data_IF_853003562181
#
_entry.id   IF_853003562181
#
_cell.length_a   1.000
_cell.length_b   1.000
_cell.length_c   1.000
_cell.angle_alpha   90.00
_cell.angle_beta   90.00
_cell.angle_gamma   90.00
#
_symmetry.space_group_name_H-M   'P 1'
#
loop_
_entity.id
_entity.type
_entity.pdbx_description
1 polymer ?
#
# COMPACT_ATOMS: atom_id res chain seq x y z
N UNK A 1 4.31 -3.61 -7.02
CA UNK A 1 4.83 -2.49 -5.91
C UNK A 1 3.77 -1.35 -6.50
N UNK A 2 2.66 -0.70 -5.94
CA UNK A 2 2.36 0.31 -6.63
C UNK A 2 2.33 1.47 -5.72
N UNK A 3 2.46 2.54 -6.26
CA UNK A 3 2.57 3.89 -5.28
C UNK A 3 4.15 4.19 -5.35
N UNK A 4 5.17 2.96 -5.98
CA UNK A 4 5.99 3.19 -5.31
C UNK A 4 7.87 4.61 -5.70
N UNK A 5 7.07 5.63 -5.86
CA UNK A 5 7.45 6.37 -6.57
C UNK A 5 8.31 7.27 -5.20
N UNK A 6 7.38 7.03 -4.04
CA UNK A 6 8.29 8.11 -2.49
C UNK A 6 7.44 7.26 -1.75
N UNK A 7 7.92 7.90 -0.28
CA UNK A 7 7.26 7.45 1.34
C UNK A 7 6.96 5.67 1.17
N UNK A 8 6.44 5.31 1.74
CA UNK A 8 6.33 3.68 2.11
C UNK A 8 6.23 3.14 0.99
N UNK A 9 5.75 3.39 -0.12
CA UNK A 9 5.93 2.61 -1.25
C UNK A 9 7.30 2.52 -1.73
N UNK A 10 7.90 3.36 -1.89
CA UNK A 10 9.91 3.26 -1.95
C UNK A 10 10.64 2.90 -1.25
N UNK A 11 10.04 3.21 0.38
CA UNK A 11 10.75 2.58 1.17
C UNK A 11 10.64 0.74 1.53
N UNK A 12 9.21 0.65 0.58
CA UNK A 12 8.95 -0.76 0.87
C UNK A 12 9.44 -1.38 -0.32
N UNK A 13 9.50 -0.61 -1.41
CA UNK A 13 10.11 -1.49 -2.91
C UNK A 13 11.81 -1.87 -2.62
N UNK A 14 12.30 -0.80 -1.47
CA UNK A 14 13.91 -0.93 -1.79
C UNK A 14 14.35 -2.27 -0.16
N UNK A 15 13.03 -2.51 0.57
CA UNK A 15 13.60 -3.16 1.68
C UNK A 15 13.15 -4.82 0.92
N UNK A 16 12.17 -4.55 0.16
CA UNK A 16 11.58 -6.25 -0.30
C UNK A 16 12.80 -6.23 -1.61
N UNK A 17 13.28 -5.55 -2.32
CA UNK A 17 14.58 -5.91 -2.77
C UNK A 17 16.03 -6.14 -2.06
N UNK A 18 15.77 -5.89 -0.71
CA UNK A 18 17.02 -5.83 0.08
C UNK A 18 16.78 -7.40 0.17
N UNK A 19 15.52 -7.70 0.37
CA UNK A 19 15.12 -8.89 1.03
C UNK A 19 15.33 -10.24 -0.26
N UNK A 20 15.71 -9.73 -1.78
CA UNK A 20 15.88 -10.69 -2.63
C UNK A 20 14.81 -10.77 -3.39
N UNK A 21 13.62 -9.96 -3.16
CA UNK A 21 12.78 -9.75 -4.47
C UNK A 21 13.12 -8.71 -5.49
N UNK A 22 12.95 -9.88 -6.83
CA UNK A 22 12.57 -8.91 -8.21
C UNK A 22 11.13 -7.89 -7.84
N UNK A 23 11.88 -6.55 -8.08
CA UNK A 23 10.59 -5.40 -7.78
C UNK A 23 10.13 -5.00 -9.66
N UNK A 24 8.47 -5.04 -9.11
CA UNK A 24 8.24 -4.16 -10.05
C UNK A 24 7.46 -2.88 -9.81
N UNK A 25 8.60 -2.10 -10.08
CA UNK A 25 8.03 -0.47 -9.46
C UNK A 25 6.62 0.32 -10.36
N UNK A 26 5.82 0.14 -9.77
CA UNK A 26 4.64 0.58 -10.25
C UNK A 26 4.25 2.15 -9.48
N UNK A 27 4.13 3.17 -10.65
CA UNK A 27 3.31 4.77 -10.28
C UNK A 27 3.41 5.30 -11.64
N UNK A 28 2.67 6.78 -11.23
CA UNK A 28 2.24 7.61 -12.63
C UNK A 28 3.41 8.17 -12.87
N UNK A 29 4.47 8.88 -11.80
CA UNK A 29 6.01 9.36 -12.38
C UNK A 29 6.64 8.78 -12.56
N UNK A 30 7.17 8.24 -13.79
CA UNK A 30 8.24 7.64 -14.71
C UNK A 30 9.65 8.43 -13.73
N UNK A 31 9.95 9.44 -13.78
CA UNK A 31 11.17 9.91 -13.34
C UNK A 31 11.61 9.06 -12.43
N UNK A 32 10.19 9.31 -11.63
CA UNK A 32 10.65 9.17 -9.83
C UNK A 32 11.18 7.56 -10.02
N UNK A 33 10.29 6.73 -10.48
CA UNK A 33 10.22 5.07 -10.77
C UNK A 33 11.67 5.09 -11.46
N UNK A 34 12.22 5.39 -12.40
CA UNK A 34 13.51 5.09 -12.77
C UNK A 34 14.58 5.49 -11.52
N UNK A 35 14.22 6.89 -10.87
CA UNK A 35 15.42 6.83 -9.32
C UNK A 35 15.33 5.46 -8.22
N UNK A 36 14.16 5.19 -8.11
CA UNK A 36 13.77 3.83 -7.19
C UNK A 36 14.50 2.60 -7.81
N UNK A 37 14.28 2.14 -9.14
CA UNK A 37 14.94 1.10 -9.69
C UNK A 37 16.11 1.19 -9.36
N UNK A 38 16.92 2.83 -10.31
CA UNK A 38 18.43 3.16 -10.08
C UNK A 38 18.99 1.97 -9.07
N UNK A 39 18.39 2.86 -8.05
CA UNK A 39 18.70 2.49 -6.48
C UNK A 39 19.37 1.45 -6.35
N UNK A 40 17.81 0.17 -6.32
CA UNK A 40 17.35 -1.02 -6.46
C UNK A 40 18.82 -1.60 -7.09
N UNK A 41 19.18 -1.33 -8.73
CA UNK A 41 19.52 -1.89 -9.25
C UNK A 41 21.06 -1.83 -8.57
N UNK A 42 21.68 -0.47 -8.19
CA UNK A 42 22.85 -0.30 -7.99
C UNK A 42 23.49 -0.81 -6.57
N UNK A 43 22.30 -1.31 -6.20
CA UNK A 43 22.12 -2.02 -4.49
C UNK A 43 22.66 -3.55 -4.83
N UNK A 44 22.43 -4.17 -6.11
CA UNK A 44 22.35 -5.51 -6.46
C UNK A 44 21.36 -6.06 -6.68
N UNK A 45 20.21 -5.62 -6.40
CA UNK A 45 18.78 -5.97 -6.63
C UNK A 45 18.43 -5.86 -8.12
N UNK A 46 17.51 -6.50 -8.19
CA UNK A 46 16.34 -6.77 -9.37
C UNK A 46 15.52 -5.76 -9.83
N UNK A 47 15.16 -4.65 -10.39
CA UNK A 47 13.90 -3.78 -10.38
C UNK A 47 13.51 -3.18 -11.95
N UNK A 48 12.14 -3.34 -12.56
CA UNK A 48 11.57 -2.41 -13.43
C UNK A 48 10.86 -1.48 -13.12
N UNK A 49 10.71 0.14 -13.97
CA UNK A 49 9.90 0.60 -13.81
C UNK A 49 8.25 0.18 -14.60
N UNK A 50 7.12 0.92 -14.53
CA UNK A 50 6.10 0.74 -14.57
C UNK A 50 5.39 1.42 -14.31
N UNK A 51 5.05 2.55 -15.38
CA UNK A 51 4.42 3.79 -15.36
C UNK A 51 2.72 3.09 -15.35
N UNK A 52 1.93 3.66 -14.84
CA UNK A 52 0.59 2.93 -14.33
C UNK A 52 -0.26 3.59 -13.20
N UNK A 53 -1.36 4.27 -13.27
CA UNK A 53 -2.61 4.68 -13.07
C UNK A 53 -3.64 3.60 -12.31
N UNK A 54 -3.38 3.31 -11.31
CA UNK A 54 -4.08 2.28 -10.90
C UNK A 54 -5.52 2.22 -10.98
N UNK A 55 -6.43 3.64 -10.67
CA UNK A 55 -7.50 4.39 -11.44
C UNK A 55 -8.14 3.32 -12.77
N UNK A 56 -6.63 3.35 -13.51
CA UNK A 56 -7.42 2.53 -15.11
C UNK A 56 -7.02 1.26 -14.99
N UNK A 57 -8.17 0.07 -15.32
CA UNK A 57 -8.08 -0.84 -15.57
C UNK A 57 -7.14 -1.45 -16.45
N UNK A 58 -7.08 -1.05 -17.63
CA UNK A 58 -6.47 -1.85 -18.51
C UNK A 58 -5.33 -0.70 -18.54
N UNK A 59 -4.87 0.30 -17.81
CA UNK A 59 -3.46 0.17 -17.65
C UNK A 59 -2.84 -0.73 -16.64
N UNK A 60 -3.54 -1.31 -15.14
CA UNK A 60 -3.25 -1.90 -14.40
C UNK A 60 -3.02 -3.57 -15.17
N UNK A 61 -3.72 -3.85 -15.90
CA UNK A 61 -3.72 -4.88 -17.22
C UNK A 61 -2.54 -5.22 -17.98
N UNK A 62 -2.02 -3.79 -18.65
CA UNK A 62 -0.92 -3.56 -19.61
C UNK A 62 0.37 -4.27 -17.83
N UNK A 63 0.68 -3.44 -16.97
CA UNK A 63 1.68 -2.82 -16.30
C UNK A 63 1.62 -4.48 -15.86
N UNK A 64 0.75 -5.32 -15.17
CA UNK A 64 1.10 -6.50 -14.92
C UNK A 64 1.36 -7.65 -15.64
N UNK A 65 1.00 -7.49 -16.91
CA UNK A 65 1.49 -8.41 -17.91
C UNK A 65 3.05 -7.72 -18.19
N UNK A 66 3.60 -6.68 -18.43
CA UNK A 66 5.19 -6.35 -18.23
C UNK A 66 5.52 -7.11 -17.24
N UNK A 67 5.08 -6.52 -15.80
CA UNK A 67 5.73 -7.71 -14.68
C UNK A 67 5.70 -8.56 -14.85
N UNK A 68 4.71 -9.74 -15.32
CA UNK A 68 5.23 -11.45 -15.19
C UNK A 68 5.91 -11.90 -16.63
N UNK A 69 5.46 -10.81 -17.28
CA UNK A 69 6.74 -11.21 -19.21
C UNK A 69 8.10 -10.99 -18.43
N UNK A 70 8.35 -10.17 -17.50
CA UNK A 70 10.09 -9.91 -17.13
C UNK A 70 10.52 -10.36 -16.39
N UNK A 71 9.30 -10.87 -15.33
CA UNK A 71 9.93 -12.10 -13.94
C UNK A 71 9.50 -13.37 -14.29
N UNK A 72 8.58 -13.67 -14.92
CA UNK A 72 8.01 -15.10 -15.30
C UNK A 72 6.90 -15.51 -14.01
N UNK A 73 7.11 -14.60 -12.95
CA UNK A 73 6.23 -15.00 -11.72
C UNK A 73 5.75 -13.74 -10.95
N UNK A 74 4.51 -13.99 -10.31
CA UNK A 74 4.22 -12.75 -9.43
C UNK A 74 3.77 -13.66 -8.10
N UNK A 75 4.79 -13.35 -7.08
CA UNK A 75 3.99 -13.84 -5.24
C UNK A 75 3.84 -12.83 -4.62
N UNK A 76 4.33 -11.42 -4.64
CA UNK A 76 3.65 -10.36 -3.96
C UNK A 76 3.29 -9.19 -4.28
N UNK A 77 2.13 -8.83 -4.28
CA UNK A 77 1.26 -7.65 -4.19
C UNK A 77 1.30 -6.80 -3.52
N UNK A 78 1.93 -5.34 -3.34
CA UNK A 78 1.86 -4.37 -2.58
C UNK A 78 0.78 -3.45 -3.02
N UNK A 79 -0.24 -3.42 -2.73
CA UNK A 79 -1.58 -2.08 -2.35
C UNK A 79 -1.08 -1.00 -1.95
N UNK A 80 -0.42 -0.23 -2.60
CA UNK A 80 0.19 1.38 -1.64
C UNK A 80 -0.47 2.71 -2.56
N UNK A 81 -0.25 2.06 -3.21
CA UNK A 81 -1.09 3.80 -4.05
C UNK A 81 -2.44 4.39 -4.01
N UNK A 82 -2.27 5.67 -3.17
CA UNK A 82 -3.50 6.16 -2.81
C UNK A 82 -2.88 7.66 -2.83
N UNK A 83 -3.97 8.29 -2.69
CA UNK A 83 -4.45 10.00 -2.60
C UNK A 83 -5.27 10.67 -1.72
N UNK A 84 -5.17 11.68 -0.90
CA UNK A 84 -6.42 12.54 -0.36
C UNK A 84 -6.71 13.67 -1.29
N UNK A 85 -8.14 13.97 -0.78
CA UNK A 85 -8.46 15.13 -1.01
C UNK A 85 -9.29 15.77 0.34
N UNK A 86 -8.71 16.18 0.90
CA UNK A 86 -9.41 16.52 2.72
C UNK A 86 -10.56 17.74 1.87
N UNK A 87 -11.51 17.55 2.61
CA UNK A 87 -12.74 18.62 2.85
C UNK A 87 -13.54 18.24 3.80
N UNK A 88 -14.64 19.12 4.56
CA UNK A 88 -15.65 18.62 5.12
C UNK A 88 -16.90 18.29 4.19
N UNK A 89 -16.81 17.11 4.94
CA UNK A 89 -18.84 16.54 4.32
C UNK A 89 -19.04 17.32 3.55
N UNK A 90 -19.83 17.97 4.12
CA UNK A 90 -20.83 19.23 3.58
C UNK A 90 -20.42 19.56 2.88
N UNK A 91 -19.25 20.10 2.52
CA UNK A 91 -18.58 21.10 1.23
C UNK A 91 -17.93 19.88 0.33
N UNK A 92 -17.99 18.36 0.65
CA UNK A 92 -16.99 17.65 -0.34
C UNK A 92 -17.93 17.50 -1.72
N UNK A 93 -16.95 17.88 -2.80
CA UNK A 93 -17.12 17.29 -4.03
C UNK A 93 -17.39 15.88 -4.45
N UNK A 94 -18.31 15.63 -5.36
CA UNK A 94 -18.70 14.54 -5.58
C UNK A 94 -17.18 13.94 -6.61
N UNK A 95 -16.32 14.55 -7.43
CA UNK A 95 -15.52 14.28 -8.13
C UNK A 95 -14.50 14.15 -7.49
N UNK A 96 -14.63 14.66 -5.86
CA UNK A 96 -13.51 14.43 -4.79
C UNK A 96 -13.40 12.92 -4.51
N UNK A 97 -14.89 12.83 -3.96
CA UNK A 97 -14.92 11.17 -3.46
C UNK A 97 -14.69 10.04 -4.43
N UNK A 98 -15.39 10.47 -5.59
CA UNK A 98 -15.04 9.53 -6.68
C UNK A 98 -13.85 9.41 -6.96
N UNK A 99 -12.95 10.78 -6.94
CA UNK A 99 -11.23 10.20 -7.19
C UNK A 99 -10.42 9.30 -6.37
N UNK A 100 -10.82 9.65 -5.10
CA UNK A 100 -10.70 9.11 -3.93
C UNK A 100 -10.68 7.04 -3.66
N UNK A 101 -12.11 6.93 -4.03
CA UNK A 101 -12.64 5.84 -3.87
C UNK A 101 -11.82 5.33 -4.87
N UNK A 102 -11.77 5.36 -6.69
CA UNK A 102 -11.38 5.21 -7.30
C UNK A 102 -9.96 4.72 -7.52
N UNK A 103 -9.06 5.83 -6.74
CA UNK A 103 -7.55 5.19 -6.47
C UNK A 103 -7.21 4.36 -5.41
N UNK A 104 -8.27 4.49 -4.38
CA UNK A 104 -7.51 3.83 -2.91
C UNK A 104 -8.33 2.65 -2.90
N UNK A 105 -9.19 2.38 -3.74
CA UNK A 105 -10.15 1.21 -2.85
C UNK A 105 -10.05 0.22 -4.60
N UNK A 106 -10.59 0.99 -5.02
CA UNK A 106 -11.25 -0.20 -6.99
C UNK A 106 -10.04 -0.29 -7.40
N UNK A 107 -9.11 0.38 -7.86
CA UNK A 107 -7.58 0.67 -8.10
C UNK A 107 -6.61 -0.88 -7.37
N UNK A 108 -6.81 -1.09 -6.18
CA UNK A 108 -6.43 -1.89 -5.27
C UNK A 108 -7.27 -2.97 -5.57
N UNK A 109 -8.27 -3.19 -5.96
CA UNK A 109 -9.07 -4.47 -6.62
C UNK A 109 -8.75 -4.77 -7.89
N UNK A 110 -8.76 -3.51 -8.82
CA UNK A 110 -7.88 -3.61 -9.82
C UNK A 110 -6.89 -4.91 -10.19
N UNK A 111 -5.64 -3.96 -9.09
CA UNK A 111 -4.58 -4.84 -9.04
C UNK A 111 -4.09 -6.35 -8.48
N UNK A 112 -5.49 -6.26 -7.20
CA UNK A 112 -5.72 -7.23 -6.60
C UNK A 112 -5.99 -8.74 -7.75
N UNK A 113 -7.22 -8.71 -8.53
CA UNK A 113 -8.00 -9.16 -9.62
C UNK A 113 -6.49 -9.66 -10.60
N UNK A 114 -5.48 -8.85 -10.79
CA UNK A 114 -4.91 -9.25 -12.04
C UNK A 114 -3.39 -10.16 -11.11
N UNK A 115 -3.29 -9.70 -9.56
CA UNK A 115 -2.51 -10.43 -9.32
C UNK A 115 -2.89 -12.11 -8.83
N UNK A 116 -4.31 -12.18 -8.38
CA UNK A 116 -5.10 -13.18 -8.17
C UNK A 116 -5.11 -14.44 -9.25
N UNK A 117 -5.39 -14.16 -10.55
CA UNK A 117 -5.08 -14.42 -11.91
C UNK A 117 -4.00 -15.43 -11.98
N UNK A 118 -2.76 -14.44 -11.68
CA UNK A 118 -1.28 -15.53 -11.66
C UNK A 118 -0.92 -16.48 -10.60
N UNK A 119 -1.21 -15.93 -9.49
CA UNK A 119 -1.03 -16.30 -8.05
C UNK A 119 -1.98 -17.81 -8.08
N UNK A 120 -2.87 -18.14 -8.27
CA UNK A 120 -4.01 -18.74 -8.23
C UNK A 120 -3.29 -20.67 -8.94
N UNK A 121 -2.88 -20.24 -10.00
CA UNK A 121 -2.37 -20.97 -10.92
C UNK A 121 -1.09 -21.36 -10.10
N UNK A 122 -0.07 -20.76 -9.75
CA UNK A 122 1.39 -20.86 -9.32
C UNK A 122 0.90 -21.90 -7.41
N UNK A 123 -0.43 -21.49 -6.92
CA UNK A 123 -0.49 -21.68 -5.60
C UNK A 123 0.34 -21.31 -4.46
N UNK A 124 0.78 -19.55 -4.64
CA UNK A 124 1.23 -19.26 -4.08
C UNK A 124 1.18 -17.98 -3.90
N UNK A 125 0.79 -16.97 -3.06
CA UNK A 125 1.11 -15.44 -3.28
C UNK A 125 0.76 -14.81 -2.03
N UNK A 126 1.41 -13.40 -2.14
CA UNK A 126 0.89 -12.10 -0.77
C UNK A 126 0.44 -11.37 -1.17
N UNK A 127 -0.64 -10.86 -1.38
CA UNK A 127 -1.29 -9.69 -0.73
C UNK A 127 -1.46 -9.12 0.18
N UNK A 128 -0.76 -7.53 0.45
CA UNK A 128 -0.41 -6.70 1.49
C UNK A 128 -1.68 -5.19 0.75
N UNK A 129 -2.22 -4.89 1.69
CA UNK A 129 -3.01 -3.48 1.50
C UNK A 129 -2.14 -2.33 2.28
N UNK A 130 -1.93 -1.56 1.80
CA UNK A 130 -1.50 -0.38 2.87
C UNK A 130 -3.05 0.17 2.94
N UNK A 131 -3.15 0.50 4.38
CA UNK A 131 -4.73 0.87 4.89
C UNK A 131 -4.73 1.80 5.66
N UNK A 132 -4.48 2.31 7.12
CA UNK A 132 -4.64 3.53 7.23
C UNK A 132 -5.68 2.93 8.86
N UNK A 133 -4.52 3.50 9.80
CA UNK A 133 -5.46 3.84 11.25
C UNK A 133 -6.68 4.25 10.71
N UNK A 134 -6.53 5.80 10.43
CA UNK A 134 -7.89 6.35 10.16
C UNK A 134 -9.12 5.81 9.32
N UNK A 135 -8.47 4.70 9.09
CA UNK A 135 -9.96 3.73 8.41
C UNK A 135 -10.84 2.97 9.70
N UNK A 136 -10.27 3.36 10.99
CA UNK A 136 -10.59 2.77 12.24
C UNK A 136 -11.31 3.95 13.24
N UNK A 137 -10.40 4.97 13.27
CA UNK A 137 -10.14 5.91 14.18
C UNK A 137 -11.51 6.89 13.82
N UNK A 138 -11.40 7.34 12.27
CA UNK A 138 -11.72 8.06 11.38
C UNK A 138 -10.95 9.56 11.48
N UNK A 139 -11.04 10.35 10.66
CA UNK A 139 -10.64 11.56 10.94
C UNK A 139 -11.70 12.65 9.88
N UNK A 140 -11.62 13.91 10.90
CA UNK A 140 -12.41 15.04 10.00
C UNK A 140 -11.65 15.52 8.94
N UNK A 141 -12.84 15.71 7.78
CA UNK A 141 -11.86 16.23 6.64
C UNK A 141 -12.21 15.02 5.73
N UNK A 142 -11.63 13.89 6.18
CA UNK A 142 -11.04 12.58 5.22
C UNK A 142 -12.57 11.56 5.32
N UNK A 143 -13.67 11.91 5.21
CA UNK A 143 -14.50 11.30 5.01
C UNK A 143 -14.58 10.13 3.28
N UNK A 144 -14.27 10.89 2.90
CA UNK A 144 -13.96 9.50 1.10
C UNK A 144 -12.47 9.05 1.35
N UNK A 145 -11.38 9.72 2.33
CA UNK A 145 -10.13 8.79 2.76
C UNK A 145 -10.83 7.31 3.32
N UNK A 146 -11.23 8.00 4.63
CA UNK A 146 -11.59 7.16 5.49
C UNK A 146 -12.67 6.09 4.93
N UNK A 147 -13.65 5.97 4.44
CA UNK A 147 -14.13 5.02 3.51
C UNK A 147 -13.43 4.22 2.65
N UNK A 148 -12.68 4.73 1.77
CA UNK A 148 -12.29 4.08 0.85
C UNK A 148 -11.00 3.18 1.71
N UNK A 149 -10.23 3.33 3.04
CA UNK A 149 -9.48 2.56 3.19
C UNK A 149 -10.12 1.51 4.34
N UNK A 150 -11.48 1.41 4.93
CA UNK A 150 -12.06 0.88 5.51
C UNK A 150 -12.80 -0.09 4.56
N UNK A 151 -12.90 0.21 3.52
CA UNK A 151 -13.07 -0.34 2.39
C UNK A 151 -12.05 -1.32 1.86
N UNK A 152 -10.94 -1.28 1.76
CA UNK A 152 -9.86 -1.72 1.58
C UNK A 152 -9.63 -2.94 2.49
N UNK A 153 -9.68 -2.92 4.04
CA UNK A 153 -10.27 -3.61 5.38
C UNK A 153 -10.86 -4.55 4.99
N UNK A 154 -12.04 -4.02 4.33
CA UNK A 154 -13.10 -5.01 4.21
C UNK A 154 -12.85 -5.82 2.84
N UNK A 155 -12.08 -5.83 2.16
CA UNK A 155 -11.96 -6.13 0.84
C UNK A 155 -10.63 -7.33 0.85
N UNK A 156 -9.64 -6.95 2.08
CA UNK A 156 -8.75 -7.71 2.63
C UNK A 156 -9.24 -8.85 2.85
N UNK A 157 -10.41 -8.84 3.56
CA UNK A 157 -10.71 -10.04 4.18
C UNK A 157 -11.73 -10.90 3.42
N UNK A 158 -12.35 -10.32 2.48
CA UNK A 158 -13.11 -10.86 1.68
C UNK A 158 -12.48 -11.17 0.93
N UNK A 159 -11.08 -10.85 0.10
CA UNK A 159 -9.91 -11.61 -0.72
C UNK A 159 -9.53 -13.05 0.28
N UNK A 160 -9.30 -12.32 1.50
CA UNK A 160 -8.09 -13.81 2.14
C UNK A 160 -9.12 -14.68 2.57
N UNK A 161 -10.47 -15.00 2.67
CA UNK A 161 -11.07 -16.26 3.15
C UNK A 161 -11.46 -16.91 1.85
N UNK A 162 -11.95 -15.96 0.12
CA UNK A 162 -11.94 -16.61 -1.08
C UNK A 162 -10.77 -17.41 -1.42
N UNK A 163 -9.30 -16.84 -1.22
CA UNK A 163 -8.31 -17.62 -1.76
C UNK A 163 -7.36 -18.42 -0.90
N UNK A 164 -7.63 -18.22 0.39
CA UNK A 164 -6.55 -19.40 1.17
C UNK A 164 -6.36 -20.91 0.78
N UNK A 165 -7.33 -21.24 0.35
CA UNK A 165 -7.14 -22.89 -0.22
C UNK A 165 -5.71 -22.53 -1.66
N UNK A 166 -5.65 -21.76 -1.96
CA UNK A 166 -4.87 -21.48 -2.96
C UNK A 166 -3.31 -21.44 -2.68
N UNK A 167 -3.38 -21.23 -1.57
CA UNK A 167 -2.07 -20.65 -0.33
C UNK A 167 -1.74 -19.27 -0.76
N UNK A 168 -2.45 -18.58 -1.12
CA UNK A 168 -2.37 -17.12 -0.92
C UNK A 168 -2.82 -16.45 0.20
N UNK A 169 -1.77 -15.60 1.34
CA UNK A 169 -2.12 -15.04 1.94
C UNK A 169 -2.77 -13.08 1.72
N UNK A 170 -3.59 -12.55 2.57
CA UNK A 170 -3.88 -11.44 2.00
C UNK A 170 -4.56 -10.73 3.22
N UNK A 171 -3.64 -9.31 3.65
CA UNK A 171 -3.64 -8.79 4.86
C UNK A 171 -3.78 -7.28 4.37
N UNK A 172 -3.84 -6.84 5.69
CA UNK A 172 -3.20 -4.74 5.63
C UNK A 172 -2.42 -4.71 6.60
N UNK A 173 -1.99 -3.56 6.65
CA UNK A 173 -0.73 -2.76 7.81
C UNK A 173 -1.68 -1.32 7.73
N UNK A 174 -1.93 -1.31 8.76
CA UNK A 174 -2.45 0.47 8.94
C UNK A 174 -1.60 1.08 9.51
N UNK A 175 -0.66 1.89 8.60
CA UNK A 175 0.15 3.18 9.55
C UNK A 175 -0.83 3.93 10.23
N UNK A 176 -0.06 4.77 10.92
CA UNK A 176 -0.75 5.88 11.71
C UNK A 176 -0.07 7.06 11.74
N UNK A 177 0.49 8.10 12.22
CA UNK A 177 1.16 9.24 11.73
C UNK A 177 2.66 8.68 11.32
N UNK A 178 3.06 8.85 9.89
CA UNK A 178 4.08 8.59 9.32
C UNK A 178 4.87 10.12 8.76
N UNK A 179 5.89 10.12 9.01
CA UNK A 179 7.30 11.26 8.52
C UNK A 179 6.83 11.18 6.89
N UNK A 180 6.68 12.30 6.10
CA UNK A 180 6.61 12.23 4.82
C UNK A 180 6.47 14.02 4.37
N UNK A 181 6.62 14.31 3.57
CA UNK A 181 6.74 15.60 2.68
C UNK A 181 5.72 16.51 3.25
N UNK A 182 4.28 15.78 3.27
CA UNK A 182 3.20 15.75 3.85
C UNK A 182 2.87 16.48 5.37
N UNK A 183 3.29 15.72 6.29
CA UNK A 183 3.75 15.99 7.58
C UNK A 183 4.12 16.82 8.29
N UNK A 184 5.52 17.20 6.98
CA UNK A 184 6.96 17.73 7.44
C UNK A 184 6.20 19.37 7.19
N UNK A 185 4.94 19.45 6.46
CA UNK A 185 4.88 21.22 6.03
C UNK A 185 3.74 21.30 7.09
N UNK A 186 3.35 20.51 8.08
CA UNK A 186 1.90 21.33 9.35
C UNK A 186 2.83 21.52 10.31
N UNK A 187 2.11 23.09 10.71
CA UNK A 187 1.92 23.32 11.83
C UNK A 187 2.86 23.00 13.42
N UNK A 188 3.83 23.11 13.84
CA UNK A 188 4.69 22.60 15.50
C UNK A 188 3.29 22.17 15.95
N UNK A 189 2.35 23.08 16.25
CA UNK A 189 1.49 22.87 17.66
C UNK A 189 0.19 21.72 16.51
N UNK A 190 0.04 21.78 15.27
CA UNK A 190 -0.60 20.56 15.18
C UNK A 190 0.41 18.89 14.86
N UNK A 191 1.18 18.83 14.60
CA UNK A 191 2.72 18.21 15.29
C UNK A 191 2.30 17.48 16.50
N UNK A 192 2.55 18.23 17.33
CA UNK A 192 2.47 18.29 18.60
C UNK A 192 1.46 17.57 19.45
N UNK A 193 0.02 18.30 19.17
CA UNK A 193 -1.09 17.29 18.75
C UNK A 193 -1.73 16.66 18.59
N UNK A 194 -0.66 16.21 17.86
CA UNK A 194 -0.73 14.71 16.80
C UNK A 194 -0.02 13.69 17.99
N UNK A 195 0.90 14.44 17.93
CA UNK A 195 1.66 13.19 18.91
C UNK A 195 1.44 12.70 20.31
N UNK A 196 0.92 13.91 21.01
CA UNK A 196 0.06 13.71 21.99
C UNK A 196 -0.68 12.50 22.21
N UNK A 197 -1.18 12.33 20.78
CA UNK A 197 -2.58 11.18 21.06
C UNK A 197 -1.25 9.61 20.31
N UNK A 198 -0.33 9.57 20.35
CA UNK A 198 0.76 8.37 20.13
C UNK A 198 1.37 7.79 21.40
N UNK A 199 1.14 6.72 21.58
CA UNK A 199 1.43 6.55 22.97
C UNK A 199 3.53 6.03 22.86
N UNK A 200 3.60 5.86 21.95
CA UNK A 200 5.04 5.94 21.20
C UNK A 200 6.29 7.51 21.50
N UNK A 201 5.05 8.56 21.44
CA UNK A 201 5.21 10.15 21.29
C UNK A 201 6.07 10.38 20.46
N UNK A 202 5.98 9.73 19.39
CA UNK A 202 6.90 10.35 18.05
C UNK A 202 6.21 9.81 16.52
N UNK A 203 6.29 10.68 15.56
CA UNK A 203 6.20 9.62 13.85
C UNK A 203 6.69 8.31 13.90
N UNK A 204 5.95 7.43 13.09
CA UNK A 204 6.68 6.24 12.76
C UNK A 204 7.45 7.06 11.28
N UNK A 205 8.29 5.95 10.99
CA UNK A 205 8.82 6.06 9.59
C UNK A 205 7.71 5.60 8.72
N UNK A 206 8.69 5.62 7.24
CA UNK A 206 8.07 4.60 6.55
C UNK A 206 8.91 3.48 6.39
N UNK A 207 10.38 3.27 6.85
CA UNK A 207 11.29 2.07 6.37
C UNK A 207 9.98 1.12 8.16
N UNK A 208 9.64 1.44 9.26
CA UNK A 208 8.74 0.42 9.96
C UNK A 208 7.92 0.52 9.47
N UNK A 209 7.41 1.18 8.47
CA UNK A 209 6.22 0.31 7.91
C UNK A 209 6.42 -0.67 6.73
N UNK A 210 7.11 -0.58 6.06
CA UNK A 210 8.07 -1.21 5.21
C UNK A 210 8.54 -3.04 5.73
N UNK A 211 9.20 -2.39 7.23
CA UNK A 211 9.37 -3.64 7.52
C UNK A 211 8.48 -4.70 7.96
N UNK A 212 7.23 -3.96 8.51
CA UNK A 212 6.04 -4.78 8.65
C UNK A 212 5.40 -5.32 7.50
N UNK A 213 5.10 -4.63 6.47
CA UNK A 213 5.35 -4.88 4.84
C UNK A 213 5.84 -6.19 4.22
N UNK A 214 7.55 -6.17 4.81
CA UNK A 214 8.66 -7.72 4.35
C UNK A 214 8.07 -8.46 5.04
N UNK A 215 7.59 -8.21 6.72
CA UNK A 215 7.02 -9.79 7.29
C UNK A 215 5.85 -9.98 6.94
N UNK A 216 4.91 -9.23 6.49
CA UNK A 216 3.92 -10.59 6.08
C UNK A 216 3.67 -10.60 4.75
N UNK A 217 5.19 -10.37 3.79
CA UNK A 217 5.40 -10.93 2.62
C UNK A 217 6.12 -12.09 2.76
N UNK A 218 6.52 -12.19 3.68
CA UNK A 218 7.30 -13.60 3.70
C UNK A 218 7.04 -14.85 4.38
N UNK A 219 7.55 -16.08 4.35
CA UNK A 219 7.41 -17.16 4.61
C UNK A 219 7.02 -17.39 6.15
N UNK A 220 7.31 -16.37 6.75
CA UNK A 220 7.27 -16.40 8.60
C UNK A 220 6.07 -16.29 8.47
N UNK A 221 5.32 -14.94 7.99
CA UNK A 221 3.54 -14.90 7.60
C UNK A 221 2.47 -15.87 7.23
N UNK A 222 3.79 -17.10 6.53
CA UNK A 222 2.32 -18.15 6.11
C UNK A 222 1.03 -18.32 6.44
N UNK A 223 1.04 -18.56 7.63
CA UNK A 223 -0.42 -18.81 8.64
C UNK A 223 -0.93 -17.63 9.14
N UNK A 224 -0.52 -16.24 8.85
CA UNK A 224 -1.46 -15.25 8.67
C UNK A 224 -2.43 -14.72 7.73
N UNK A 225 -3.46 -14.50 7.54
CA UNK A 225 -4.32 -14.08 6.53
C UNK A 225 -5.87 -13.42 7.05
N UNK A 226 -6.49 -12.14 6.09
CA UNK A 226 -6.85 -11.37 6.87
C UNK A 226 -7.16 -10.48 7.87
N UNK A 227 -5.55 -10.39 8.55
CA UNK A 227 -5.18 -9.52 9.64
C UNK A 227 -5.11 -8.05 8.57
N UNK A 228 -5.19 -7.35 10.41
CA UNK A 228 -4.96 -5.58 9.84
C UNK A 228 -3.79 -5.45 10.88
N UNK A 229 -2.81 -5.35 10.60
CA UNK A 229 -1.01 -5.00 11.48
C UNK A 229 -1.10 -3.43 11.45
N UNK A 230 -1.41 -3.26 12.56
CA UNK A 230 -1.70 -1.93 13.63
C UNK A 230 0.47 -1.21 13.63
N UNK A 231 0.32 -0.61 12.41
CA UNK A 231 1.74 0.27 12.51
C UNK A 231 1.86 1.45 12.77
N UNK A 232 1.39 1.93 14.09
CA UNK A 232 0.56 3.36 14.42
C UNK A 232 0.99 4.07 15.68
N UNK A 233 2.07 3.01 16.20
CA UNK A 233 3.26 3.78 17.56
C UNK A 233 1.74 3.19 19.08
N UNK A 234 0.78 2.91 18.69
CA UNK A 234 -0.37 2.57 19.64
C UNK A 234 -1.30 3.96 19.65
N UNK A 235 -1.46 4.53 18.74
CA UNK A 235 -2.48 5.09 18.14
C UNK A 235 -4.01 4.57 18.71
N UNK A 236 -3.57 3.70 17.89
CA UNK A 236 -4.77 2.64 17.91
C UNK A 236 -4.57 1.55 18.57
N UNK A 237 -5.40 0.34 19.22
CA UNK A 237 -5.30 -0.91 19.69
C UNK A 237 -6.39 -1.52 19.49
N UNK A 238 -5.82 -2.84 18.61
CA UNK A 238 -6.85 -3.85 18.84
C UNK A 238 -8.27 -3.85 18.59
#
# INVERSE_FOLDING_TARGET
MTGASQGIGRATALALAQAGASVAAAARNAEKLAGVVAEIVSAGGQAIAIQMDVADAEQVKAGFHLATEKFGRLDILVNNAGITRDGLAVRMKAEDWDTVLRTNLTGAHFCAQQAMSVMMRARYGRIINVASVVAETGNPGQVNYVAAKAGLIGLTRALAIEIASRNITVNAVAPGFIVSPMTDRLPQEVKDGLLARVPLARMGTDAEVAAAIVFLASDEARYITGAVLDVNGGLRMG
#
